data_IF_970874636500
#
_entry.id   IF_970874636500
#
_cell.length_a   1.000
_cell.length_b   1.000
_cell.length_c   1.000
_cell.angle_alpha   90.00
_cell.angle_beta   90.00
_cell.angle_gamma   90.00
#
_symmetry.space_group_name_H-M   'P 1'
#
loop_
_entity.id
_entity.type
_entity.pdbx_description
1 polymer ?
#
# COMPACT_ATOMS: atom_id res chain seq x y z
N UNK A 1 -29.11 -21.85 -10.94
CA UNK A 1 -28.95 -21.51 -9.66
C UNK A 1 -27.26 -20.22 -10.06
N UNK A 2 -27.48 -19.70 -8.99
CA UNK A 2 -26.36 -18.12 -8.92
C UNK A 2 -25.52 -18.79 -8.18
N UNK A 3 -24.46 -18.59 -7.95
CA UNK A 3 -23.05 -18.57 -7.29
C UNK A 3 -23.48 -18.44 -6.01
N UNK A 4 -24.14 -17.79 -4.80
CA UNK A 4 -24.94 -17.71 -3.91
C UNK A 4 -25.11 -19.05 -3.43
N UNK A 5 -26.78 -19.77 -4.79
CA UNK A 5 -26.70 -20.95 -4.18
C UNK A 5 -25.90 -21.66 -3.95
N UNK A 6 -24.84 -22.14 -5.57
CA UNK A 6 -23.65 -22.96 -5.53
C UNK A 6 -22.73 -22.94 -3.97
N UNK A 7 -22.56 -21.89 -3.48
CA UNK A 7 -21.86 -21.19 -1.92
C UNK A 7 -22.80 -22.27 -0.81
N UNK A 8 -23.73 -22.07 -0.51
CA UNK A 8 -25.09 -22.60 -0.18
C UNK A 8 -24.46 -24.51 0.11
N UNK A 9 -24.71 -24.50 -1.01
CA UNK A 9 -24.82 -26.14 -1.61
C UNK A 9 -23.39 -27.00 -1.07
N UNK A 10 -22.09 -26.30 -1.51
CA UNK A 10 -20.96 -26.24 -0.94
C UNK A 10 -20.48 -26.89 -0.07
N UNK A 11 -21.04 -25.57 0.82
CA UNK A 11 -20.92 -25.52 2.83
C UNK A 11 -21.83 -26.50 2.93
N UNK A 12 -23.05 -27.05 2.85
CA UNK A 12 -23.76 -28.02 3.50
C UNK A 12 -23.49 -29.30 3.10
N UNK A 13 -23.16 -29.49 1.82
CA UNK A 13 -21.99 -30.47 1.47
C UNK A 13 -20.90 -30.77 2.40
N UNK A 14 -20.11 -30.01 3.06
CA UNK A 14 -18.86 -30.06 3.42
C UNK A 14 -19.35 -30.28 4.70
N UNK A 15 -20.64 -29.27 5.60
CA UNK A 15 -20.83 -29.98 6.74
C UNK A 15 -21.48 -31.00 7.35
N UNK A 16 -22.06 -31.71 5.94
CA UNK A 16 -22.30 -33.30 5.52
C UNK A 16 -21.47 -34.36 5.49
N UNK A 17 -19.94 -33.89 5.67
CA UNK A 17 -19.03 -34.90 5.51
C UNK A 17 -18.57 -35.11 4.03
N UNK A 18 -19.45 -34.58 2.71
CA UNK A 18 -19.19 -34.64 1.43
C UNK A 18 -18.20 -33.67 1.13
N UNK A 19 -17.01 -33.28 1.55
CA UNK A 19 -16.24 -31.98 1.08
C UNK A 19 -15.58 -32.68 -0.04
N UNK A 20 -15.06 -33.85 -0.64
CA UNK A 20 -14.90 -34.09 -2.17
C UNK A 20 -15.84 -33.71 -3.32
N UNK A 21 -17.07 -33.53 -3.06
CA UNK A 21 -17.85 -33.44 -3.82
C UNK A 21 -18.42 -31.68 -3.27
N UNK A 22 -18.62 -31.14 -2.45
CA UNK A 22 -18.48 -30.06 -2.69
C UNK A 22 -17.44 -28.67 -3.53
N UNK A 23 -15.96 -29.84 -3.15
CA UNK A 23 -14.95 -29.33 -3.97
C UNK A 23 -14.87 -28.89 -5.63
N UNK A 24 -15.24 -30.21 -5.94
CA UNK A 24 -15.70 -30.67 -7.26
C UNK A 24 -17.29 -29.79 -7.85
N UNK A 25 -17.76 -29.54 -7.16
CA UNK A 25 -19.25 -28.88 -7.74
C UNK A 25 -18.54 -27.25 -8.24
N UNK A 26 -17.51 -26.42 -6.89
CA UNK A 26 -17.11 -25.59 -6.43
C UNK A 26 -16.23 -25.46 -8.05
N UNK A 27 -15.12 -26.41 -8.03
CA UNK A 27 -14.24 -26.04 -9.40
C UNK A 27 -15.14 -25.91 -10.53
N UNK A 28 -15.55 -26.54 -10.80
CA UNK A 28 -16.66 -26.53 -12.11
C UNK A 28 -17.19 -25.18 -12.07
N UNK A 29 -17.97 -24.86 -11.25
CA UNK A 29 -17.99 -23.02 -11.34
C UNK A 29 -17.13 -22.41 -11.86
N UNK A 30 -15.73 -22.12 -10.99
CA UNK A 30 -15.14 -21.76 -10.79
C UNK A 30 -14.38 -21.61 -12.32
N UNK A 31 -14.89 -22.76 -13.13
CA UNK A 31 -14.29 -22.72 -15.02
C UNK A 31 -14.89 -21.64 -15.69
N UNK A 32 -16.20 -21.32 -14.90
CA UNK A 32 -17.33 -20.19 -15.77
C UNK A 32 -17.25 -19.09 -15.21
N UNK A 33 -16.99 -19.17 -13.67
CA UNK A 33 -17.24 -17.97 -13.12
C UNK A 33 -15.67 -17.15 -11.96
N UNK A 34 -15.31 -15.64 -12.61
CA UNK A 34 -14.29 -15.54 -11.76
C UNK A 34 -15.05 -15.02 -10.36
N UNK A 35 -16.17 -15.60 -9.47
CA UNK A 35 -16.68 -15.12 -8.50
C UNK A 35 -15.51 -14.91 -7.14
N UNK A 36 -15.03 -14.18 -6.46
CA UNK A 36 -14.03 -13.88 -5.72
C UNK A 36 -14.28 -14.91 -4.08
N UNK A 37 -15.85 -15.22 -4.24
CA UNK A 37 -16.34 -16.32 -2.98
C UNK A 37 -15.65 -17.50 -3.41
N UNK A 38 -16.39 -17.90 -4.64
CA UNK A 38 -15.91 -19.45 -4.83
C UNK A 38 -14.45 -19.94 -5.05
N UNK A 39 -13.68 -18.65 -5.60
CA UNK A 39 -12.30 -18.90 -5.51
C UNK A 39 -11.93 -18.58 -4.17
N UNK A 40 -11.90 -17.86 -2.64
CA UNK A 40 -11.72 -17.89 -1.38
C UNK A 40 -11.94 -18.89 -1.26
N UNK A 41 -13.09 -19.36 -0.97
CA UNK A 41 -14.00 -21.13 -1.00
C UNK A 41 -12.82 -22.14 -0.84
N UNK A 42 -12.57 -22.27 -2.19
CA UNK A 42 -11.30 -23.44 -2.28
C UNK A 42 -10.04 -23.20 -2.14
N UNK A 43 -9.40 -21.73 -1.96
CA UNK A 43 -8.18 -21.81 -1.49
C UNK A 43 -7.99 -21.89 -0.10
N UNK A 44 -8.76 -21.88 0.75
CA UNK A 44 -9.31 -22.21 1.91
C UNK A 44 -9.44 -23.74 2.26
N UNK A 45 -9.92 -24.88 1.82
CA UNK A 45 -9.93 -25.90 1.20
C UNK A 45 -8.54 -27.01 0.76
N UNK A 46 -7.90 -26.50 -0.34
CA UNK A 46 -6.37 -26.47 -0.32
C UNK A 46 -5.38 -26.20 0.52
N UNK A 47 -5.76 -25.24 0.91
CA UNK A 47 -4.90 -25.00 2.22
C UNK A 47 -4.85 -25.58 3.31
N UNK A 48 -6.04 -26.13 3.64
CA UNK A 48 -6.61 -27.29 4.74
C UNK A 48 -6.06 -28.87 4.68
N UNK A 49 -5.76 -29.34 3.31
CA UNK A 49 -5.52 -29.88 3.02
C UNK A 49 -4.04 -30.27 2.46
N UNK A 50 -3.50 -29.14 2.94
CA UNK A 50 -1.43 -28.94 1.79
C UNK A 50 -1.91 -29.30 0.29
N UNK A 51 -2.79 -29.21 -0.26
CA UNK A 51 -2.50 -28.85 -1.58
C UNK A 51 -2.18 -27.74 -2.09
N UNK A 52 -1.15 -27.53 -1.96
CA UNK A 52 -0.20 -25.24 -1.63
C UNK A 52 -0.52 -25.44 -3.30
N UNK A 53 -0.15 -26.32 -4.04
CA UNK A 53 -0.14 -25.68 -5.69
C UNK A 53 -1.66 -24.93 -6.19
N UNK A 54 -2.69 -26.01 -5.84
CA UNK A 54 -4.03 -25.28 -6.00
C UNK A 54 -4.31 -24.04 -5.37
N UNK A 55 -4.10 -24.17 -4.11
CA UNK A 55 -4.22 -22.90 -2.92
C UNK A 55 -3.18 -21.82 -3.72
N UNK A 56 -2.46 -21.80 -4.55
CA UNK A 56 -1.26 -20.90 -5.02
C UNK A 56 -2.11 -20.30 -6.52
N UNK A 57 -2.88 -21.33 -7.24
CA UNK A 57 -3.46 -20.95 -8.22
C UNK A 57 -4.30 -19.89 -7.82
N UNK A 58 -5.37 -20.78 -6.66
CA UNK A 58 -6.60 -19.79 -6.28
C UNK A 58 -6.19 -18.30 -6.32
N UNK A 59 -5.10 -18.29 -5.13
CA UNK A 59 -4.62 -17.11 -4.72
C UNK A 59 -4.08 -16.18 -5.56
N UNK A 60 -3.33 -16.79 -6.60
CA UNK A 60 -3.06 -15.60 -8.02
C UNK A 60 -4.55 -15.60 -8.65
N UNK A 61 -5.34 -16.04 -8.61
CA UNK A 61 -6.40 -15.79 -9.19
C UNK A 61 -7.30 -14.90 -8.60
N UNK A 62 -7.78 -14.90 -7.51
CA UNK A 62 -8.09 -13.99 -6.55
C UNK A 62 -7.31 -12.76 -6.47
N UNK A 63 -6.30 -12.30 -6.49
CA UNK A 63 -5.39 -10.81 -6.77
C UNK A 63 -5.35 -10.36 -8.53
N UNK A 64 -5.96 -11.26 -9.71
CA UNK A 64 -6.35 -10.83 -10.71
C UNK A 64 -7.27 -10.55 -11.15
N UNK A 65 -8.58 -11.14 -10.41
CA UNK A 65 -9.91 -10.76 -10.44
C UNK A 65 -10.05 -9.23 -10.88
N UNK A 66 -9.91 -8.77 -10.03
CA UNK A 66 -9.90 -7.02 -10.86
C UNK A 66 -9.13 -6.45 -10.21
N UNK A 67 -8.81 -4.97 -10.46
CA UNK A 67 -7.90 -4.63 -10.15
C UNK A 67 -7.60 -3.83 -8.59
N UNK A 68 -8.85 -3.81 -8.01
CA UNK A 68 -9.03 -3.62 -6.53
C UNK A 68 -9.14 -4.74 -5.64
N UNK A 69 -9.22 -5.78 -6.19
CA UNK A 69 -8.79 -7.07 -5.77
C UNK A 69 -7.02 -7.39 -5.45
N UNK A 70 -6.60 -6.89 -5.99
CA UNK A 70 -4.96 -6.61 -5.91
C UNK A 70 -4.82 -6.16 -4.42
N UNK A 71 -4.21 -6.56 -3.22
CA UNK A 71 -3.64 -6.05 -2.14
C UNK A 71 -2.52 -6.69 -1.70
N UNK A 72 -1.72 -5.99 -0.65
CA UNK A 72 -0.49 -6.27 -0.19
C UNK A 72 -0.65 -7.34 0.67
N UNK A 73 -1.83 -7.94 1.55
CA UNK A 73 -2.14 -8.76 1.93
C UNK A 73 -2.07 -10.54 1.09
N UNK A 74 -2.83 -10.05 -0.20
CA UNK A 74 -2.79 -11.35 -0.78
C UNK A 74 -1.23 -11.85 -1.83
N UNK A 75 -0.77 -10.58 -1.81
CA UNK A 75 0.87 -10.57 -2.30
C UNK A 75 1.37 -11.50 -1.37
N UNK A 76 1.45 -11.02 -0.08
CA UNK A 76 1.99 -11.33 0.98
C UNK A 76 1.87 -13.19 1.28
N UNK A 77 0.39 -13.40 1.07
CA UNK A 77 -0.27 -14.56 1.10
C UNK A 77 0.28 -15.54 0.02
N UNK A 78 0.29 -15.21 -1.30
CA UNK A 78 0.96 -15.90 -2.60
C UNK A 78 2.87 -16.22 -2.24
N UNK A 79 3.21 -15.10 -2.02
CA UNK A 79 4.94 -14.86 -1.35
C UNK A 79 5.01 -16.78 -1.03
N UNK A 80 4.23 -16.37 0.57
CA UNK A 80 4.28 -17.67 1.56
C UNK A 80 4.18 -18.86 0.67
N UNK A 81 3.01 -18.94 -0.04
CA UNK A 81 2.63 -20.24 -0.95
C UNK A 81 3.92 -20.52 -1.29
N UNK A 82 4.25 -19.93 -2.34
CA UNK A 82 5.16 -20.04 -3.76
C UNK A 82 6.61 -20.17 -2.86
N UNK A 83 6.90 -19.62 -1.77
CA UNK A 83 8.21 -20.25 -1.40
C UNK A 83 8.15 -20.84 -0.96
N UNK A 84 7.36 -21.66 -0.14
CA UNK A 84 7.21 -23.44 0.32
C UNK A 84 7.53 -24.27 -0.97
N UNK A 85 7.17 -23.71 -2.57
CA UNK A 85 7.04 -24.42 -3.39
C UNK A 85 8.15 -24.30 -4.53
N UNK A 86 9.37 -23.29 -3.72
CA UNK A 86 10.48 -23.23 -4.56
C UNK A 86 10.37 -22.20 -5.94
N UNK A 87 8.78 -22.23 -6.00
CA UNK A 87 8.45 -21.09 -7.26
C UNK A 87 8.57 -19.53 -6.92
N UNK A 88 8.77 -18.88 -5.70
CA UNK A 88 8.69 -17.48 -5.75
C UNK A 88 9.02 -16.67 -6.40
N UNK A 89 10.26 -16.59 -7.36
CA UNK A 89 11.03 -15.74 -8.79
C UNK A 89 9.97 -15.32 -9.38
N UNK A 90 9.66 -16.74 -10.06
CA UNK A 90 8.82 -16.99 -11.35
C UNK A 90 7.60 -16.13 -10.96
N UNK A 91 6.72 -16.57 -9.84
CA UNK A 91 5.41 -15.60 -9.44
C UNK A 91 5.64 -14.52 -9.15
N UNK A 92 6.72 -13.95 -8.51
CA UNK A 92 6.85 -12.89 -8.30
C UNK A 92 7.15 -12.24 -9.45
N UNK A 93 7.66 -12.32 -10.18
CA UNK A 93 7.84 -11.52 -12.21
C UNK A 93 6.46 -11.35 -12.47
N UNK A 94 5.51 -12.63 -12.55
CA UNK A 94 4.39 -12.68 -12.98
C UNK A 94 3.43 -11.60 -12.64
N UNK A 95 3.25 -11.09 -11.21
CA UNK A 95 2.83 -10.45 -10.55
C UNK A 95 3.65 -9.01 -10.75
N UNK A 96 4.85 -8.85 -10.82
CA UNK A 96 5.11 -7.57 -11.14
C UNK A 96 4.92 -7.40 -12.29
N UNK A 97 4.73 -7.82 -13.32
CA UNK A 97 4.26 -7.42 -14.78
C UNK A 97 2.88 -7.37 -14.81
N UNK A 98 2.30 -7.58 -14.13
CA UNK A 98 0.87 -7.19 -14.05
C UNK A 98 0.19 -6.26 -13.46
N UNK A 99 1.11 -5.86 -12.25
CA UNK A 99 0.79 -4.53 -11.61
C UNK A 99 1.03 -3.22 -12.38
N UNK A 100 2.40 -3.60 -13.12
CA UNK A 100 3.24 -2.48 -14.17
C UNK A 100 1.84 -2.48 -15.38
N UNK A 101 1.44 -3.41 -15.68
CA UNK A 101 0.65 -3.79 -16.95
C UNK A 101 -1.02 -2.66 -17.10
N UNK A 102 -1.35 -2.90 -15.18
CA UNK A 102 -2.14 -2.66 -15.01
C UNK A 102 -2.29 -1.30 -14.41
N UNK A 103 -0.98 -0.56 -14.68
CA UNK A 103 -1.10 0.73 -13.73
C UNK A 103 -1.45 0.84 -12.23
N UNK A 104 -0.95 -0.17 -11.84
CA UNK A 104 -1.61 -0.10 -9.92
C UNK A 104 -0.06 0.14 -9.17
N UNK A 105 0.09 1.61 -9.05
CA UNK A 105 1.24 2.03 -8.66
C UNK A 105 1.75 2.00 -7.30
N UNK A 106 0.37 2.35 -6.34
CA UNK A 106 0.60 2.28 -5.09
C UNK A 106 0.66 1.37 -4.51
N UNK A 107 0.21 -0.36 -5.03
CA UNK A 107 0.71 -1.43 -4.78
C UNK A 107 2.05 -1.92 -5.45
N UNK A 108 2.73 -1.36 -6.46
CA UNK A 108 4.25 -1.32 -6.75
C UNK A 108 5.22 -1.31 -5.34
N UNK A 109 4.45 -0.11 -4.82
CA UNK A 109 5.17 1.00 -4.05
C UNK A 109 5.15 0.17 -2.20
N UNK A 110 4.14 -0.35 -2.07
CA UNK A 110 3.71 -0.85 -1.60
C UNK A 110 4.67 -2.25 -1.09
N UNK A 111 4.58 -3.22 -2.15
CA UNK A 111 5.47 -4.02 -2.55
C UNK A 111 7.04 -4.26 -2.32
N UNK A 112 7.66 -3.26 -2.88
CA UNK A 112 8.43 -2.41 -2.84
C UNK A 112 9.04 -1.98 -1.65
N UNK A 113 8.72 -1.87 -0.58
CA UNK A 113 8.15 -1.26 0.80
C UNK A 113 8.62 -2.94 1.41
N UNK A 114 7.38 -3.41 1.33
CA UNK A 114 7.50 -5.00 1.81
C UNK A 114 8.51 -6.11 2.01
N UNK A 115 9.46 -5.62 0.76
CA UNK A 115 10.98 -6.60 0.40
C UNK A 115 12.06 -5.64 0.48
N UNK A 116 12.31 -3.98 0.95
CA UNK A 116 13.03 -3.49 2.03
C UNK A 116 13.53 -2.98 0.70
N UNK A 117 12.98 -2.65 -0.39
CA UNK A 117 13.45 -2.31 -2.04
C UNK A 117 13.13 -0.70 -1.83
N UNK A 118 13.75 -0.06 -0.66
CA UNK A 118 13.57 1.30 -0.87
C UNK A 118 13.90 2.34 -1.95
N UNK A 119 14.79 2.10 -2.57
CA UNK A 119 15.56 2.94 -3.98
C UNK A 119 14.57 2.84 -4.61
N UNK A 120 13.75 1.84 -4.71
CA UNK A 120 12.89 1.48 -5.90
C UNK A 120 10.91 1.79 -5.49
N UNK A 121 10.71 1.89 -4.53
CA UNK A 121 9.79 2.24 -3.99
C UNK A 121 10.34 3.92 -3.76
N UNK A 122 11.20 4.86 -3.92
CA UNK A 122 11.75 5.92 -3.96
C UNK A 122 10.83 6.06 -6.20
N UNK A 123 11.96 5.48 -6.62
CA UNK A 123 12.28 5.86 -8.06
C UNK A 123 10.47 5.98 -8.66
N UNK A 124 9.67 4.99 -7.93
CA UNK A 124 8.36 4.89 -8.50
C UNK A 124 7.06 6.06 -7.70
N UNK A 125 7.57 6.42 -6.51
CA UNK A 125 7.24 7.61 -6.58
C UNK A 125 6.97 8.88 -6.91
N UNK A 126 8.29 8.96 -7.20
CA UNK A 126 9.18 10.20 -7.74
C UNK A 126 8.20 10.23 -9.43
N UNK A 127 8.36 9.36 -10.27
CA UNK A 127 7.57 8.90 -11.37
C UNK A 127 5.97 9.41 -11.36
N UNK A 128 5.60 9.27 -10.40
CA UNK A 128 4.33 9.78 -9.94
C UNK A 128 3.89 11.34 -9.86
N UNK A 129 4.86 12.52 -9.31
CA UNK A 129 5.09 13.43 -8.53
C UNK A 129 5.12 14.05 -10.00
N UNK A 130 4.33 13.84 -11.32
CA UNK A 130 3.93 14.96 -12.24
C UNK A 130 2.88 15.54 -12.41
N UNK A 131 1.93 15.36 -11.27
CA UNK A 131 0.22 16.23 -11.69
C UNK A 131 0.25 17.08 -11.00
N UNK A 132 0.32 18.42 -11.06
CA UNK A 132 0.34 19.32 -10.09
C UNK A 132 -1.03 20.08 -9.82
N UNK A 133 -2.06 18.71 -8.71
CA UNK A 133 -2.95 19.15 -8.11
C UNK A 133 -2.66 19.01 -6.63
N UNK A 134 -2.22 19.85 -6.13
CA UNK A 134 -1.98 19.71 -4.43
C UNK A 134 -3.34 19.13 -3.88
N UNK A 135 -4.63 19.40 -4.73
CA UNK A 135 -5.83 19.10 -4.47
C UNK A 135 -5.86 17.66 -3.65
N UNK A 136 -5.20 16.95 -4.44
CA UNK A 136 -5.57 15.43 -4.38
C UNK A 136 -3.71 14.87 -3.59
N UNK A 137 -3.23 16.01 -2.82
CA UNK A 137 -1.92 15.93 -2.66
C UNK A 137 -0.47 15.91 -3.34
N UNK A 138 0.71 15.40 -2.83
CA UNK A 138 1.43 15.49 -3.74
C UNK A 138 2.00 14.29 -4.53
N UNK A 139 1.70 13.55 -4.63
CA UNK A 139 1.30 12.33 -5.64
C UNK A 139 0.37 11.53 -6.00
N UNK A 140 -0.97 13.03 -5.96
CA UNK A 140 -2.20 12.25 -6.18
C UNK A 140 -2.80 11.40 -5.31
N UNK A 141 -4.39 11.36 -5.36
CA UNK A 141 -5.04 11.14 -4.47
C UNK A 141 -4.47 9.00 -3.93
N UNK A 142 -4.70 8.20 -5.19
CA UNK A 142 -4.37 7.15 -4.94
C UNK A 142 -2.80 6.46 -4.26
N UNK A 143 -2.09 7.16 -4.08
CA UNK A 143 -0.52 7.38 -3.71
C UNK A 143 -0.23 8.15 -2.70
N UNK A 144 -1.02 8.88 -2.19
CA UNK A 144 -1.28 9.71 -0.72
C UNK A 144 -0.96 8.99 0.34
N UNK A 145 -1.26 7.81 0.50
CA UNK A 145 -1.17 7.40 1.93
C UNK A 145 0.41 6.47 1.77
N UNK A 146 0.56 5.84 0.86
CA UNK A 146 1.87 5.32 0.29
C UNK A 146 3.18 5.63 0.23
N UNK A 147 2.81 7.47 -0.26
CA UNK A 147 3.95 8.39 0.01
C UNK A 147 5.12 8.57 1.37
N UNK A 148 4.08 8.41 2.22
CA UNK A 148 4.08 8.98 3.42
C UNK A 148 5.16 7.59 4.46
N UNK A 149 4.50 6.17 3.46
CA UNK A 149 5.48 5.44 4.38
C UNK A 149 7.14 5.20 3.65
N UNK A 150 6.73 5.36 2.25
CA UNK A 150 8.17 5.83 1.40
C UNK A 150 8.84 6.99 2.26
N UNK A 151 8.55 7.91 2.67
CA UNK A 151 9.25 8.89 3.39
C UNK A 151 9.68 8.74 5.01
N UNK A 152 9.08 6.98 5.67
CA UNK A 152 9.19 6.85 6.91
C UNK A 152 10.26 5.81 6.81
N UNK A 153 9.89 5.10 5.67
CA UNK A 153 11.47 3.68 5.32
C UNK A 153 12.36 4.14 4.50
N UNK A 154 12.32 5.24 3.84
CA UNK A 154 13.56 6.12 3.92
C UNK A 154 14.57 6.58 4.59
N UNK A 155 13.89 7.23 5.98
CA UNK A 155 14.42 7.81 7.06
C UNK A 155 16.26 7.65 7.28
N UNK A 156 16.10 6.34 7.61
CA UNK A 156 17.69 6.24 7.64
C UNK A 156 18.47 5.96 6.31
N UNK A 157 18.14 5.66 5.68
CA UNK A 157 18.91 5.13 4.19
C UNK A 157 19.05 6.39 3.24
N UNK A 158 17.68 6.90 2.63
CA UNK A 158 17.73 8.20 2.08
C UNK A 158 17.16 9.30 2.85
N UNK A 159 17.79 10.11 4.03
CA UNK A 159 17.50 10.95 4.92
C UNK A 159 16.99 12.13 4.17
N UNK A 160 17.43 12.63 2.85
CA UNK A 160 17.23 13.78 2.27
C UNK A 160 16.06 13.86 1.56
N UNK A 161 15.73 12.50 0.61
CA UNK A 161 14.17 12.19 -0.05
C UNK A 161 13.38 12.38 0.99
N UNK A 162 13.65 11.61 2.01
CA UNK A 162 12.20 11.73 3.47
C UNK A 162 12.48 13.02 3.67
N UNK A 163 13.45 13.79 3.71
CA UNK A 163 13.16 15.21 3.73
C UNK A 163 11.51 16.28 2.87
N UNK A 164 12.71 15.70 1.67
CA UNK A 164 11.88 16.37 0.34
C UNK A 164 10.41 15.67 0.49
N UNK A 165 10.12 14.46 0.17
CA UNK A 165 8.87 14.40 0.84
C UNK A 165 7.93 14.45 1.58
N UNK A 166 8.41 14.43 2.99
CA UNK A 166 7.72 15.50 4.39
C UNK A 166 7.35 16.68 4.34
N UNK A 167 8.14 17.12 3.55
CA UNK A 167 7.94 18.81 2.78
C UNK A 167 6.93 18.88 2.07
N UNK A 168 6.29 18.19 0.90
CA UNK A 168 5.66 18.80 -0.39
C UNK A 168 4.36 17.99 0.68
N UNK A 169 4.26 16.84 2.11
CA UNK A 169 3.05 16.48 2.45
C UNK A 169 2.81 17.82 3.72
N UNK A 170 3.48 18.78 4.31
CA UNK A 170 3.43 19.66 4.98
C UNK A 170 2.91 20.87 4.36
N UNK A 171 3.54 21.29 2.77
CA UNK A 171 2.80 22.39 2.03
C UNK A 171 1.75 21.93 1.98
N UNK A 172 0.78 20.81 1.39
CA UNK A 172 -0.35 20.15 1.18
C UNK A 172 -1.05 20.41 2.23
N UNK A 173 -0.90 20.12 3.66
CA UNK A 173 -1.97 19.92 4.86
C UNK A 173 -2.02 21.03 5.63
N UNK A 174 -0.95 22.20 5.03
CA UNK A 174 -0.77 23.27 5.36
C UNK A 174 -2.51 24.45 4.30
N UNK A 175 -2.28 23.85 2.72
CA UNK A 175 -3.04 24.60 2.04
C UNK A 175 -4.40 23.71 2.20
N UNK A 176 -4.84 22.28 2.95
CA UNK A 176 -5.76 22.22 3.12
C UNK A 176 -6.60 22.83 4.30
N UNK A 177 -6.21 23.62 4.97
CA UNK A 177 -6.59 24.35 6.36
C UNK A 177 -7.12 22.93 7.13
N UNK A 178 -7.37 23.94 8.48
CA UNK A 178 -8.10 23.01 9.31
C UNK A 178 -6.86 22.60 10.43
N UNK A 179 -7.50 22.65 11.76
CA UNK A 179 -6.37 22.44 12.95
C UNK A 179 -5.73 20.79 13.02
N UNK A 180 -6.14 19.94 12.90
CA UNK A 180 -6.34 18.41 12.16
C UNK A 180 -4.87 18.39 11.38
N UNK A 181 -5.10 19.39 10.37
CA UNK A 181 -4.04 19.10 9.59
C UNK A 181 -2.64 19.75 9.49
N UNK A 182 -3.07 21.13 10.50
CA UNK A 182 -2.02 21.74 11.15
C UNK A 182 -0.92 21.10 12.16
N UNK A 183 -1.72 20.23 12.80
CA UNK A 183 -1.20 18.56 13.83
C UNK A 183 -0.45 17.78 12.99
N UNK A 184 -1.09 17.55 11.60
CA UNK A 184 -0.31 16.66 11.17
C UNK A 184 1.05 17.18 9.82
N UNK A 185 1.06 17.89 10.12
CA UNK A 185 2.07 19.27 9.27
C UNK A 185 3.33 18.91 10.30
N UNK A 186 2.77 19.50 11.80
CA UNK A 186 3.54 19.90 12.79
C UNK A 186 4.12 18.59 13.35
N UNK A 187 4.00 17.26 13.16
CA UNK A 187 4.54 15.52 12.99
C UNK A 187 5.59 15.77 12.26
N UNK A 188 5.01 15.80 10.65
CA UNK A 188 6.13 15.94 9.97
C UNK A 188 7.18 16.73 9.90
N UNK A 189 7.10 18.25 10.19
CA UNK A 189 7.96 18.96 10.97
C UNK A 189 9.02 18.68 11.92
N UNK A 190 8.75 17.90 12.79
CA UNK A 190 9.38 17.29 13.65
C UNK A 190 10.49 16.40 13.24
N UNK A 191 10.02 15.01 12.61
CA UNK A 191 10.59 14.48 11.44
C UNK A 191 11.83 15.12 10.76
N UNK A 192 10.97 16.37 9.97
CA UNK A 192 12.12 16.80 9.18
C UNK A 192 13.17 17.37 9.66
N UNK A 193 13.18 18.31 11.27
CA UNK A 193 14.11 18.73 11.90
C UNK A 193 14.96 17.60 13.08
N UNK A 194 14.34 16.33 13.12
CA UNK A 194 15.32 15.56 13.82
C UNK A 194 15.99 14.55 12.20
N UNK A 195 16.05 14.82 10.75
CA UNK A 195 16.59 14.64 9.53
C UNK A 195 17.70 15.06 9.77
N UNK A 196 17.32 16.72 9.50
CA UNK A 196 18.73 17.52 9.48
C UNK A 196 19.45 17.81 10.48
N UNK A 197 18.98 17.28 11.46
CA UNK A 197 19.58 17.35 12.64
C UNK A 197 20.98 16.36 12.33
N UNK A 198 20.25 14.74 12.29
CA UNK A 198 21.09 13.65 12.29
C UNK A 198 21.96 13.82 10.74
N UNK A 199 21.34 14.43 9.90
CA UNK A 199 22.80 14.90 8.95
C UNK A 199 23.84 16.23 9.16
N UNK A 200 23.49 16.86 10.15
CA UNK A 200 24.38 17.67 10.50
C UNK A 200 23.54 19.00 10.34
N UNK A 201 23.00 19.16 9.34
CA UNK A 201 22.48 20.48 8.53
C UNK A 201 21.60 21.43 9.56
N UNK A 202 21.34 21.62 10.90
CA UNK A 202 20.94 22.42 11.78
C UNK A 202 20.30 23.79 11.07
N UNK A 203 21.53 24.38 10.40
CA UNK A 203 21.04 25.96 9.57
C UNK A 203 20.28 25.55 8.62
N UNK A 204 20.45 24.39 7.46
CA UNK A 204 18.99 24.40 6.55
C UNK A 204 18.01 24.24 7.30
N UNK A 205 17.50 23.75 8.44
CA UNK A 205 16.61 23.50 9.35
C UNK A 205 15.96 25.15 9.47
N UNK A 206 16.83 25.55 10.34
CA UNK A 206 16.33 27.03 10.86
C UNK A 206 15.56 28.01 9.33
N UNK A 207 16.70 27.88 8.86
CA UNK A 207 16.31 28.78 7.01
C UNK A 207 15.00 28.41 6.42
N UNK A 208 14.59 26.71 6.43
CA UNK A 208 13.48 26.16 6.17
C UNK A 208 12.15 26.25 6.94
N UNK A 209 11.90 26.70 8.45
CA UNK A 209 11.16 27.14 9.31
C UNK A 209 10.29 27.93 9.55
N UNK A 210 11.82 29.23 9.48
CA UNK A 210 11.79 30.61 9.50
C UNK A 210 11.27 30.79 8.08
N UNK A 211 11.07 30.59 6.97
CA UNK A 211 10.46 30.96 5.94
C UNK A 211 8.87 30.24 6.02
N UNK A 212 8.69 28.85 6.28
CA UNK A 212 7.52 28.83 6.25
C UNK A 212 7.00 29.16 7.33
N UNK A 213 7.56 30.16 8.35
CA UNK A 213 6.74 30.69 9.34
C UNK A 213 5.88 32.40 8.75
N UNK A 214 7.18 32.73 7.82
CA UNK A 214 7.15 33.80 6.88
C UNK A 214 6.14 33.85 5.96
N UNK A 215 5.88 32.53 5.58
CA UNK A 215 5.00 32.60 4.42
C UNK A 215 3.86 32.24 4.78
N UNK A 216 3.43 31.71 5.80
CA UNK A 216 2.21 31.71 6.43
C UNK A 216 1.68 32.30 8.06
N UNK A 217 2.30 33.80 7.96
CA UNK A 217 2.25 34.51 9.13
C UNK A 217 1.13 34.87 9.24
N UNK A 218 0.03 34.92 8.28
CA UNK A 218 -1.34 35.34 8.25
C UNK A 218 -2.49 33.85 8.62
N UNK A 219 -2.00 32.78 9.21
CA UNK A 219 -2.63 31.77 9.83
C UNK A 219 -2.03 31.85 11.35
N UNK A 220 -3.05 32.35 11.87
CA UNK A 220 -2.69 32.33 13.47
C UNK A 220 -3.07 30.58 14.26
N UNK A 221 -4.08 30.04 13.80
CA UNK A 221 -4.11 28.49 14.29
C UNK A 221 -2.95 27.57 13.60
N UNK A 222 -2.19 27.95 12.63
CA UNK A 222 -1.04 27.31 12.40
C UNK A 222 -0.04 27.88 13.36
N UNK A 223 0.31 29.34 13.53
CA UNK A 223 1.03 29.35 14.29
C UNK A 223 1.04 29.15 15.98
N UNK A 224 -0.35 28.49 15.87
CA UNK A 224 -0.76 28.10 17.68
C UNK A 224 0.22 26.82 17.61
N UNK A 225 -0.04 25.81 16.93
CA UNK A 225 0.30 24.42 16.60
C UNK A 225 1.67 24.11 16.37
N UNK A 226 2.56 25.04 15.77
CA UNK A 226 3.81 25.11 15.71
C UNK A 226 4.29 25.81 17.12
N UNK A 227 4.32 26.80 17.52
CA UNK A 227 4.32 26.94 18.80
C UNK A 227 4.49 25.93 19.78
N UNK A 228 3.19 25.24 19.81
CA UNK A 228 2.48 24.05 20.87
C UNK A 228 3.76 22.69 20.47
N UNK A 229 4.33 21.99 19.32
CA UNK A 229 5.13 21.42 18.60
C UNK A 229 6.56 22.14 18.99
N UNK A 230 7.18 23.26 19.23
CA UNK A 230 8.21 23.82 20.12
C UNK A 230 9.01 23.86 18.61
N UNK A 231 8.62 24.11 17.18
CA UNK A 231 8.82 24.54 16.08
C UNK A 231 9.24 25.70 15.35
#
# INVERSE_FOLDING_TARGET
>A
MDNYDILEIADILDEQGHEAAAVHLIEERVKKSSDTRLLQWLKERYQARGASADALDMAQRLFRAYPRAATIERYREIRQLAQQMDRWEAVRAEIMAYLQQSHITALQIEIALDEGQIELALQLLQAESQTESRRNGPYGSDNFDVGIEVAKAAEDSHPRESIEIYQAYVETRIEWRGRENYQIACQYLTSIRRLYQKLGRSDEWNRYIATLREQHRNLPALKDELAKAKL
#
